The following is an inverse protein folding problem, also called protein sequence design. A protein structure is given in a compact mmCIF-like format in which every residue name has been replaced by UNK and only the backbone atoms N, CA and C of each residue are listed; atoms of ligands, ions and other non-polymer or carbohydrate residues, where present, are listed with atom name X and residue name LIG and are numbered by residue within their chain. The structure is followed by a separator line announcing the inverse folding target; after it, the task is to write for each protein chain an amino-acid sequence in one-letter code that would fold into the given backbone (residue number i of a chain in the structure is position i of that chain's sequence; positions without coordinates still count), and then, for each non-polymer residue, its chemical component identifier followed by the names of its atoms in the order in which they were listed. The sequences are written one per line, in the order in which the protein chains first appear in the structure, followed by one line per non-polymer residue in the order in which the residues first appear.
data_IF_857015008215
#
_entry.id   IF_857015008215
#
_cell.length_a   1.000
_cell.length_b   1.000
_cell.length_c   1.000
_cell.angle_alpha   90.00
_cell.angle_beta   90.00
_cell.angle_gamma   90.00
#
_symmetry.space_group_name_H-M   'P 1'
#
loop_
_entity.id
_entity.type
_entity.pdbx_description
1 polymer ?
#
# COMPACT_ATOMS: atom_id res chain seq x y z
N UNK A 1 -18.12 -8.73 4.02
CA UNK A 1 -18.55 -10.02 4.91
C UNK A 1 -17.96 -11.51 4.32
N UNK A 2 -17.08 -12.19 5.44
CA UNK A 2 -16.64 -13.77 4.70
C UNK A 2 -18.40 -14.16 4.79
N UNK A 3 -18.03 -15.20 3.48
CA UNK A 3 -18.94 -16.55 3.95
C UNK A 3 -18.59 -17.81 4.02
N UNK A 4 -19.66 -18.52 4.44
CA UNK A 4 -19.98 -19.75 5.20
C UNK A 4 -20.25 -20.66 4.75
N UNK A 5 -20.24 -21.54 3.75
CA UNK A 5 -21.35 -22.67 2.57
C UNK A 5 -22.16 -21.57 1.97
N UNK A 6 -21.51 -20.70 0.88
CA UNK A 6 -22.34 -20.17 0.34
C UNK A 6 -23.09 -18.69 0.58
N UNK A 7 -23.15 -19.41 2.49
CA UNK A 7 -23.64 -17.57 3.23
C UNK A 7 -22.98 -17.12 3.73
N UNK A 8 -23.60 -15.62 3.65
CA UNK A 8 -23.03 -14.43 4.88
C UNK A 8 -23.09 -15.36 6.19
N UNK A 9 -21.99 -14.84 7.00
CA UNK A 9 -21.96 -14.59 8.65
C UNK A 9 -22.96 -13.77 9.01
N UNK A 10 -23.34 -14.42 9.90
CA UNK A 10 -25.15 -13.93 10.28
C UNK A 10 -24.51 -14.09 12.46
N UNK A 11 -24.57 -13.01 13.28
CA UNK A 11 -24.37 -11.72 13.23
C UNK A 11 -23.28 -11.17 12.57
N UNK A 12 -23.41 -10.04 11.74
CA UNK A 12 -22.16 -9.52 11.26
C UNK A 12 -21.34 -8.36 12.19
N UNK A 13 -20.28 -8.79 12.60
CA UNK A 13 -19.47 -7.79 13.77
C UNK A 13 -18.26 -7.76 12.54
N UNK A 14 -18.14 -6.35 12.16
CA UNK A 14 -16.66 -5.89 11.14
C UNK A 14 -16.00 -5.47 11.95
N UNK A 15 -15.52 -5.36 13.36
CA UNK A 15 -14.93 -5.56 14.40
C UNK A 15 -14.64 -6.84 14.64
N UNK A 16 -14.71 -8.21 14.47
CA UNK A 16 -14.94 -9.49 14.99
C UNK A 16 -13.72 -9.39 14.17
N UNK A 17 -12.26 -10.38 15.49
CA UNK A 17 -11.36 -11.17 15.09
C UNK A 17 -11.16 -12.62 14.83
N UNK A 18 -11.66 -13.52 13.84
CA UNK A 18 -11.96 -14.34 13.76
C UNK A 18 -11.00 -15.14 12.67
N UNK A 19 -10.88 -16.64 12.40
CA UNK A 19 -10.60 -17.24 11.20
C UNK A 19 -10.24 -17.03 10.09
N UNK A 20 -11.87 -16.43 9.70
CA UNK A 20 -11.76 -15.72 7.94
C UNK A 20 -10.63 -15.03 7.28
N UNK A 21 -9.92 -14.04 8.06
CA UNK A 21 -8.81 -13.38 8.00
C UNK A 21 -7.54 -13.70 8.79
N UNK A 22 -6.33 -13.43 8.31
CA UNK A 22 -4.94 -13.54 8.93
C UNK A 22 -5.11 -12.07 9.71
N UNK A 23 -4.62 -12.70 11.28
CA UNK A 23 -4.33 -11.14 12.32
C UNK A 23 -5.31 -9.96 12.00
N UNK A 24 -6.31 -10.21 11.85
CA UNK A 24 -6.91 -8.78 11.33
C UNK A 24 -9.10 -9.39 11.34
N UNK A 25 -9.12 -7.55 11.04
CA UNK A 25 -10.83 -7.95 10.87
C UNK A 25 -11.39 -7.52 9.47
N UNK A 26 -12.45 -7.69 9.66
CA UNK A 26 -13.58 -7.20 8.12
C UNK A 26 -13.11 -5.44 8.00
N UNK A 27 -12.91 -4.97 9.08
CA UNK A 27 -12.76 -3.52 8.59
C UNK A 27 -10.68 -3.32 7.89
N UNK A 28 -9.57 -4.15 8.41
CA UNK A 28 -8.54 -3.66 8.01
C UNK A 28 -8.84 -4.69 6.62
N UNK A 29 -9.59 -5.94 6.11
CA UNK A 29 -9.19 -7.00 4.47
C UNK A 29 -10.31 -5.89 3.63
N UNK A 30 -11.23 -5.18 3.99
CA UNK A 30 -11.92 -4.32 3.44
C UNK A 30 -12.11 -3.21 2.37
N UNK A 31 -9.94 -2.76 2.72
CA UNK A 31 -9.31 -2.07 2.02
C UNK A 31 -8.39 -2.66 1.53
N UNK A 32 -7.97 -3.80 1.75
CA UNK A 32 -6.52 -4.65 1.23
C UNK A 32 -6.95 -4.97 -0.32
N UNK A 33 -6.95 -4.63 -1.31
CA UNK A 33 -7.10 -4.78 -2.95
C UNK A 33 -5.92 -3.65 -3.59
N UNK A 34 -4.52 -3.90 -3.24
CA UNK A 34 -3.74 -2.85 -3.63
C UNK A 34 -3.49 -2.74 -5.17
N UNK A 35 -3.73 -4.13 -5.63
CA UNK A 35 -3.77 -4.27 -7.04
C UNK A 35 -4.90 -3.68 -7.77
N UNK A 36 -6.19 -3.06 -7.56
CA UNK A 36 -6.74 -2.48 -8.18
C UNK A 36 -7.75 -2.08 -7.10
N UNK A 37 -7.02 -0.37 -6.99
CA UNK A 37 -7.51 0.38 -6.20
C UNK A 37 -8.94 1.03 -6.75
N UNK A 38 -8.63 1.39 -8.27
CA UNK A 38 -9.58 1.75 -9.15
C UNK A 38 -11.06 1.08 -8.97
N UNK A 39 -10.81 -0.36 -8.99
CA UNK A 39 -12.13 -1.04 -8.91
C UNK A 39 -12.77 -0.98 -8.37
N UNK A 40 -11.89 -1.13 -6.70
CA UNK A 40 -12.28 -1.17 -5.20
C UNK A 40 -13.10 0.12 -4.95
N UNK A 41 -12.66 1.14 -5.46
CA UNK A 41 -13.25 2.66 -5.14
C UNK A 41 -15.01 2.77 -6.06
N UNK A 42 -14.91 2.08 -7.21
CA UNK A 42 -15.77 1.61 -7.88
C UNK A 42 -17.12 1.09 -7.44
N UNK A 43 -16.58 -0.07 -6.68
CA UNK A 43 -17.44 -1.34 -6.03
C UNK A 43 -18.30 -0.75 -4.92
N UNK A 44 -17.14 0.24 -4.15
CA UNK A 44 -17.56 1.47 -2.72
C UNK A 44 -18.24 2.50 -2.97
N UNK A 45 -18.26 2.80 -4.46
CA UNK A 45 -19.76 3.44 -4.59
C UNK A 45 -18.77 5.24 -5.25
N UNK A 46 -17.73 5.07 -5.58
CA UNK A 46 -16.59 5.79 -6.00
C UNK A 46 -16.17 6.76 -5.18
N UNK A 47 -15.69 8.07 -5.30
CA UNK A 47 -14.91 8.55 -4.71
C UNK A 47 -15.18 8.98 -3.47
N UNK A 48 -16.60 9.43 -3.20
CA UNK A 48 -17.24 10.04 -2.09
C UNK A 48 -17.29 8.81 -1.11
N UNK A 49 -18.06 7.67 -1.68
CA UNK A 49 -18.52 6.47 -0.99
C UNK A 49 -17.48 6.12 -0.41
N UNK A 50 -16.30 5.55 -1.11
CA UNK A 50 -14.89 5.26 -0.66
C UNK A 50 -14.36 5.83 0.72
N UNK A 51 -14.09 7.34 0.30
CA UNK A 51 -13.63 8.11 1.27
C UNK A 51 -14.55 7.97 2.66
N UNK A 52 -16.10 8.23 2.36
CA UNK A 52 -17.01 8.06 3.86
C UNK A 52 -16.42 6.36 4.59
N UNK A 53 -16.05 5.50 3.98
CA UNK A 53 -16.02 4.27 4.39
C UNK A 53 -14.58 4.33 4.73
N UNK A 54 -13.81 4.97 4.14
CA UNK A 54 -12.31 4.81 4.73
C UNK A 54 -12.85 6.00 6.85
N UNK A 55 -12.83 7.11 5.70
CA UNK A 55 -13.48 7.54 7.27
C UNK A 55 -13.77 7.18 8.24
N UNK A 56 -14.96 6.05 7.95
CA UNK A 56 -15.46 5.20 9.46
C UNK A 56 -14.47 4.26 9.98
N UNK A 57 -13.51 3.44 8.72
CA UNK A 57 -12.63 3.26 9.46
C UNK A 57 -11.53 3.64 10.23
N UNK A 58 -10.95 5.09 10.33
CA UNK A 58 -10.32 5.76 11.17
C UNK A 58 -11.44 5.97 12.42
N UNK A 59 -12.49 6.30 11.91
CA UNK A 59 -12.87 7.06 13.28
C UNK A 59 -14.25 5.88 14.12
N UNK A 60 -13.86 4.70 13.28
CA UNK A 60 -14.44 3.18 14.43
C UNK A 60 -14.05 3.44 16.15
N UNK A 61 -14.50 3.00 16.98
CA UNK A 61 -13.98 2.18 17.77
C UNK A 61 -13.25 1.53 17.76
N UNK A 62 -11.87 1.53 18.76
CA UNK A 62 -10.75 0.95 18.72
C UNK A 62 -11.35 -0.73 19.48
N UNK A 63 -12.40 -1.14 20.00
CA UNK A 63 -12.60 -2.25 20.66
C UNK A 63 -12.52 -2.91 19.49
N UNK A 64 -12.00 -4.67 19.72
CA UNK A 64 -12.33 -5.38 18.87
C UNK A 64 -12.59 -6.64 19.77
N UNK A 65 -13.76 -7.37 18.94
CA UNK A 65 -14.56 -8.67 19.61
C UNK A 65 -13.84 -10.01 18.82
N UNK A 66 -14.46 -11.05 19.27
CA UNK A 66 -13.88 -12.17 18.74
C UNK A 66 -12.44 -12.41 19.54
N UNK A 67 -11.60 -13.37 19.03
CA UNK A 67 -10.27 -14.04 19.56
C UNK A 67 -9.12 -12.62 20.03
N UNK A 68 -8.37 -12.46 20.74
CA UNK A 68 -7.17 -12.35 20.93
C UNK A 68 -6.32 -12.26 19.60
N UNK A 69 -5.59 -11.33 19.22
CA UNK A 69 -5.12 -11.04 17.86
C UNK A 69 -3.73 -10.07 18.62
N UNK A 70 -2.52 -10.72 18.93
CA UNK A 70 -1.39 -9.67 19.23
C UNK A 70 -1.24 -8.35 18.58
N UNK A 71 -1.12 -8.82 16.49
CA UNK A 71 -0.52 -7.86 15.92
C UNK A 71 -1.36 -7.02 15.94
N UNK A 72 -2.71 -6.98 16.24
CA UNK A 72 -3.77 -5.57 16.01
C UNK A 72 -3.31 -4.63 17.31
N UNK A 73 -2.39 -4.18 16.95
CA UNK A 73 -2.06 -3.10 17.33
C UNK A 73 -1.81 -1.59 17.17
N UNK A 74 -1.47 -0.61 18.16
CA UNK A 74 -1.37 1.20 17.23
C UNK A 74 -2.57 1.69 16.24
N UNK A 75 -3.63 1.10 17.22
CA UNK A 75 -5.01 1.59 16.63
C UNK A 75 -5.54 2.87 16.51
N UNK A 76 -5.67 3.20 15.33
CA UNK A 76 -6.53 4.99 15.07
C UNK A 76 -7.77 4.14 14.56
N UNK A 77 -8.83 3.74 14.95
CA UNK A 77 -10.38 3.43 14.96
C UNK A 77 -9.86 1.84 14.43
N UNK A 78 -10.50 1.86 13.31
CA UNK A 78 -9.91 -0.02 13.39
C UNK A 78 -9.00 0.07 12.16
N UNK A 79 -8.19 1.24 11.69
CA UNK A 79 -6.88 1.00 11.43
C UNK A 79 -5.83 0.48 12.10
N UNK A 80 -4.96 -0.51 11.89
CA UNK A 80 -3.78 -0.97 13.00
C UNK A 80 -2.87 -1.12 12.39
N UNK A 81 -1.67 -0.46 12.65
CA UNK A 81 -0.52 0.10 12.52
C UNK A 81 0.44 -0.53 12.56
N UNK A 82 0.21 -1.86 13.58
CA UNK A 82 1.18 -2.40 13.93
C UNK A 82 1.18 -3.87 13.09
N UNK A 83 0.42 -3.87 12.00
CA UNK A 83 0.14 -4.80 10.78
C UNK A 83 0.27 -4.48 9.79
N UNK A 84 0.84 -5.34 8.48
CA UNK A 84 1.30 -4.80 7.49
C UNK A 84 0.25 -4.62 6.25
N UNK A 85 -1.32 -5.63 6.69
CA UNK A 85 -2.35 -5.06 6.09
C UNK A 85 -3.33 -3.91 5.79
N UNK A 86 -2.51 -3.01 6.69
CA UNK A 86 -3.15 -1.43 7.48
C UNK A 86 -1.97 -0.47 6.66
N UNK A 87 -0.69 -0.95 5.99
CA UNK A 87 0.27 0.26 6.14
C UNK A 87 -0.44 1.15 4.78
N UNK A 88 -0.85 0.71 3.97
CA UNK A 88 -0.93 1.38 2.79
C UNK A 88 -2.54 2.41 3.10
N UNK A 89 -3.16 1.92 3.75
CA UNK A 89 -4.73 2.90 4.13
C UNK A 89 -4.50 4.34 3.99
N UNK A 90 -3.58 4.58 4.83
CA UNK A 90 -3.12 6.33 4.56
C UNK A 90 -3.27 6.94 3.91
N UNK A 91 -2.43 6.13 2.32
CA UNK A 91 -2.19 6.38 1.11
C UNK A 91 -3.52 6.54 0.31
N UNK A 92 -4.46 5.73 0.51
CA UNK A 92 -5.92 5.37 -0.22
C UNK A 92 -6.40 6.85 -0.58
N UNK A 93 -6.18 7.96 0.05
CA UNK A 93 -7.44 9.15 -0.07
C UNK A 93 -6.53 9.77 -1.37
N UNK A 94 -5.50 9.80 -2.07
CA UNK A 94 -4.63 10.06 -2.92
C UNK A 94 -5.72 9.40 -4.11
N UNK A 95 -6.00 8.39 -4.68
CA UNK A 95 -6.40 7.88 -5.31
C UNK A 95 -8.03 8.17 -5.53
N UNK A 96 -8.44 9.12 -4.76
CA UNK A 96 -9.98 9.82 -4.86
C UNK A 96 -9.54 11.51 -4.52
N UNK A 97 -8.61 11.83 -5.04
CA UNK A 97 -8.33 13.39 -5.16
C UNK A 97 -8.25 13.87 -3.71
N UNK A 98 -8.42 13.08 -2.49
CA UNK A 98 -8.68 13.71 -0.85
C UNK A 98 -6.84 13.66 -0.41
N UNK A 99 -5.82 14.20 -1.06
CA UNK A 99 -4.49 14.44 -1.00
C UNK A 99 -4.25 14.76 1.03
N UNK A 100 -5.16 15.98 1.08
CA UNK A 100 -4.50 16.52 2.29
C UNK A 100 -5.49 15.72 3.42
N UNK A 101 -6.18 14.49 2.97
CA UNK A 101 -6.80 13.52 4.14
C UNK A 101 -5.58 12.85 4.23
N UNK A 102 -5.16 12.29 3.33
CA UNK A 102 -3.72 11.39 3.24
C UNK A 102 -2.53 12.16 3.94
N UNK A 103 -2.10 13.02 3.69
CA UNK A 103 -1.45 14.22 4.61
C UNK A 103 -0.96 14.34 5.98
N UNK A 104 -2.86 14.59 6.42
CA UNK A 104 -2.84 14.60 7.64
C UNK A 104 -2.55 13.08 8.18
N UNK A 105 -2.95 12.46 7.85
CA UNK A 105 -3.03 10.72 8.57
C UNK A 105 -1.96 10.06 8.71
N UNK A 106 -0.80 10.03 7.83
CA UNK A 106 0.49 10.02 7.45
C UNK A 106 1.19 10.61 8.60
N UNK A 107 0.82 12.12 9.09
CA UNK A 107 1.95 12.62 9.44
C UNK A 107 1.59 12.59 11.29
N UNK A 108 0.07 11.93 10.82
CA UNK A 108 -0.18 11.43 12.67
C UNK A 108 -0.07 10.04 13.14
N UNK A 109 0.55 8.91 11.79
CA UNK A 109 0.73 7.85 12.05
C UNK A 109 2.29 8.04 12.58
N UNK A 110 3.15 8.73 11.77
CA UNK A 110 4.28 9.06 12.40
C UNK A 110 4.29 9.04 13.67
N UNK A 111 4.02 10.60 14.49
CA UNK A 111 4.01 11.03 15.18
C UNK A 111 3.14 10.32 16.25
N UNK A 112 2.37 9.44 16.19
CA UNK A 112 1.54 8.81 17.54
C UNK A 112 2.56 7.81 17.66
N UNK A 113 2.80 6.72 16.68
CA UNK A 113 3.45 5.47 16.47
C UNK A 113 4.76 5.18 16.56
N UNK A 114 5.50 5.93 16.51
CA UNK A 114 7.04 6.03 16.67
C UNK A 114 7.77 7.01 17.61
N UNK A 115 8.62 7.10 18.29
CA UNK A 115 9.48 7.17 19.25
C UNK A 115 10.73 7.35 19.15
N UNK A 116 11.68 7.93 19.85
CA UNK A 116 12.50 7.81 19.85
C UNK A 116 13.15 7.52 20.95
N UNK A 117 12.82 5.93 21.33
CA UNK A 117 12.76 4.64 22.66
C UNK A 117 13.79 3.49 22.23
N UNK A 118 13.79 2.78 22.97
CA UNK A 118 14.13 1.91 22.56
C UNK A 118 12.67 0.80 22.00
N UNK A 119 12.04 0.84 22.99
CA UNK A 119 10.52 0.43 22.63
C UNK A 119 9.65 1.32 21.58
N UNK A 120 10.43 1.70 20.10
CA UNK A 120 9.87 2.77 20.29
C UNK A 120 8.67 2.75 19.05
N UNK A 121 8.87 1.54 18.61
CA UNK A 121 7.70 1.02 17.43
C UNK A 121 6.46 0.57 18.11
N UNK A 122 5.45 0.49 17.19
CA UNK A 122 4.24 -0.25 17.56
C UNK A 122 3.98 -1.37 17.29
N UNK A 123 3.89 -2.54 17.99
CA UNK A 123 4.09 -4.24 17.44
C UNK A 123 5.19 -4.41 17.27
N UNK A 124 5.60 -5.72 16.51
CA UNK A 124 6.51 -6.19 15.88
C UNK A 124 7.61 -5.55 14.93
N UNK A 125 8.72 -5.57 14.37
CA UNK A 125 9.40 -5.04 13.46
C UNK A 125 9.04 -5.42 12.20
N UNK A 126 8.90 -6.63 12.31
CA UNK A 126 8.51 -7.47 10.81
C UNK A 126 9.18 -7.60 9.90
N UNK A 127 11.17 -7.79 10.01
CA UNK A 127 11.94 -8.04 9.22
C UNK A 127 12.44 -6.41 8.25
N UNK A 128 11.97 -5.49 8.90
CA UNK A 128 12.09 -4.02 9.00
C UNK A 128 11.03 -3.21 7.79
N UNK A 129 9.70 -3.84 8.07
CA UNK A 129 8.92 -3.18 7.22
C UNK A 129 8.48 -1.97 8.18
N UNK A 130 8.25 -1.99 9.39
CA UNK A 130 8.15 -0.91 10.54
C UNK A 130 9.14 0.40 10.26
N UNK A 131 10.35 0.18 10.49
CA UNK A 131 11.19 1.31 9.90
C UNK A 131 10.75 1.89 8.47
N UNK A 132 10.91 0.99 7.44
CA UNK A 132 10.98 0.58 6.39
C UNK A 132 9.65 1.72 5.68
N UNK A 133 8.72 1.77 6.56
CA UNK A 133 7.08 2.77 6.46
C UNK A 133 7.45 3.81 6.82
N UNK A 134 8.01 4.24 8.06
CA UNK A 134 8.56 5.27 8.80
C UNK A 134 9.55 5.88 7.75
N UNK A 135 10.92 5.22 7.13
CA UNK A 135 11.63 6.08 6.59
C UNK A 135 10.96 6.90 5.32
N UNK A 136 10.88 5.93 4.75
CA UNK A 136 9.83 6.27 3.59
C UNK A 136 8.55 7.37 3.69
N UNK A 137 7.80 7.08 4.73
CA UNK A 137 6.93 8.16 4.79
C UNK A 137 7.15 9.37 5.19
N UNK A 138 8.13 9.66 6.00
CA UNK A 138 9.25 10.68 6.29
C UNK A 138 10.10 11.12 5.04
N UNK A 139 10.54 10.57 4.38
CA UNK A 139 10.89 10.77 2.47
C UNK A 139 9.59 11.82 1.95
N UNK A 140 8.50 11.33 2.72
CA UNK A 140 7.56 11.98 1.88
C UNK A 140 6.65 11.10 0.82
N UNK A 141 6.67 9.93 0.42
CA UNK A 141 5.70 9.17 -0.55
C UNK A 141 6.36 7.49 0.08
N UNK A 142 5.54 6.54 -0.47
CA UNK A 142 5.24 5.15 0.26
C UNK A 142 4.78 4.36 -0.79
N UNK A 143 5.38 3.17 -1.57
CA UNK A 143 4.95 1.76 -2.39
C UNK A 143 3.40 1.26 -1.91
N UNK A 144 2.62 1.99 -2.45
CA UNK A 144 0.73 1.23 -2.18
C UNK A 144 0.75 0.33 -2.80
N UNK A 145 0.69 0.05 -3.88
CA UNK A 145 0.93 -1.63 -4.69
C UNK A 145 1.95 -1.98 -5.00
N UNK A 146 2.25 -3.48 -4.55
CA UNK A 146 3.48 -4.31 -5.00
C UNK A 146 3.60 -4.22 -6.20
N UNK A 147 5.08 -4.50 -6.95
CA UNK A 147 4.96 -3.70 -8.08
C UNK A 147 4.73 -2.96 -9.19
N UNK A 148 4.00 -1.94 -8.71
CA UNK A 148 3.97 -0.57 -9.04
C UNK A 148 5.25 0.01 -9.18
N UNK A 149 5.78 0.85 -10.27
CA UNK A 149 6.86 1.18 -10.14
C UNK A 149 6.55 2.77 -9.32
N UNK A 150 5.01 3.00 -9.07
CA UNK A 150 5.13 4.46 -8.65
C UNK A 150 4.92 4.34 -6.95
N UNK A 151 5.46 5.39 -6.33
CA UNK A 151 5.46 5.80 -5.18
C UNK A 151 4.35 7.18 -4.81
N UNK A 152 3.78 6.86 -3.48
CA UNK A 152 2.43 7.73 -3.38
C UNK A 152 3.50 8.71 -2.61
N UNK A 153 2.59 10.05 -2.43
CA UNK A 153 3.14 10.87 -1.98
C UNK A 153 1.65 11.23 -0.54
N UNK A 154 2.83 11.71 0.48
CA UNK A 154 2.47 11.81 1.44
C UNK A 154 2.73 12.77 1.98
N UNK A 155 3.47 13.19 3.14
CA UNK A 155 3.84 14.22 4.16
C UNK A 155 5.40 14.75 4.33
N UNK A 156 5.98 14.59 4.03
CA UNK A 156 7.26 14.63 4.36
C UNK A 156 7.62 15.14 5.79
N UNK A 157 8.62 14.58 6.53
CA UNK A 157 8.70 14.92 7.89
C UNK A 157 10.40 15.24 7.74
N UNK A 158 11.09 14.86 7.13
CA UNK A 158 12.81 15.63 6.65
C UNK A 158 12.95 17.06 6.20
N UNK A 159 13.96 17.68 6.65
CA UNK A 159 13.90 19.15 5.45
C UNK A 159 14.96 18.67 4.73
N UNK A 160 15.82 17.95 4.89
CA UNK A 160 16.70 17.59 3.33
C UNK A 160 16.96 15.50 3.35
N UNK A 161 17.10 15.48 2.03
CA UNK A 161 17.59 13.94 2.19
C UNK A 161 18.16 14.17 0.54
N UNK A 162 18.85 12.84 1.00
CA UNK A 162 19.80 12.64 -0.23
C UNK A 162 19.89 11.21 -0.49
N UNK A 163 19.53 10.26 -1.47
CA UNK A 163 19.15 9.30 -1.82
C UNK A 163 20.48 8.72 -2.61
N UNK A 164 21.56 8.43 -2.65
CA UNK A 164 22.56 7.72 -3.01
C UNK A 164 22.16 6.86 -4.02
N UNK A 165 22.52 6.47 -5.52
CA UNK A 165 21.71 5.49 -6.67
C UNK A 165 22.85 4.57 -6.67
N UNK A 166 22.74 3.26 -7.29
CA UNK A 166 23.41 2.52 -7.97
C UNK A 166 24.96 3.47 -9.15
N UNK A 167 23.89 4.00 -9.32
CA UNK A 167 24.69 4.18 -10.77
C UNK A 167 25.51 5.45 -10.45
N UNK A 168 25.58 5.79 -9.20
CA UNK A 168 26.72 6.96 -8.40
C UNK A 168 26.05 8.49 -8.56
N UNK A 169 24.83 8.35 -8.81
CA UNK A 169 23.98 9.78 -8.96
C UNK A 169 23.06 9.83 -7.82
N UNK A 170 23.00 11.15 -7.52
CA UNK A 170 21.75 11.50 -6.23
C UNK A 170 20.39 11.40 -6.60
N UNK A 171 19.60 11.45 -5.54
CA UNK A 171 18.12 11.77 -5.89
C UNK A 171 18.00 12.81 -4.77
N UNK A 172 17.80 14.03 -4.65
CA UNK A 172 17.58 15.02 -3.65
C UNK A 172 16.19 14.88 -3.63
N UNK A 173 15.89 15.36 -1.62
CA UNK A 173 14.55 15.86 -1.30
C UNK A 173 14.67 16.83 -0.53
N UNK A 174 13.84 18.07 -0.65
CA UNK A 174 14.45 19.00 -0.18
C UNK A 174 12.44 19.61 0.25
N UNK A 175 12.63 19.70 1.58
CA UNK A 175 10.73 20.37 2.15
C UNK A 175 11.43 21.85 2.78
N UNK A 176 10.69 22.85 2.00
CA UNK A 176 10.64 24.55 2.57
C UNK A 176 9.37 23.98 4.14
N UNK A 177 9.85 25.10 4.08
CA UNK A 177 8.90 25.43 5.53
C UNK A 177 8.11 24.33 6.44
N UNK A 178 9.51 23.23 6.61
CA UNK A 178 8.85 22.01 7.31
C UNK A 178 9.06 22.13 8.87
N UNK A 179 8.11 22.09 9.56
CA UNK A 179 7.32 22.03 10.70
C UNK A 179 6.30 22.06 11.38
N UNK A 180 6.12 21.44 12.46
CA UNK A 180 5.54 20.21 13.25
C UNK A 180 3.58 21.00 12.59
N UNK A 181 3.71 22.15 12.47
CA UNK A 181 2.12 22.34 12.37
C UNK A 181 2.17 22.65 10.28
N UNK A 182 3.21 22.47 9.90
CA UNK A 182 2.94 22.26 8.65
C UNK A 182 2.96 20.71 7.78
N UNK A 183 1.57 20.63 7.71
CA UNK A 183 1.33 19.37 7.60
C UNK A 183 1.10 18.94 5.89
N UNK A 184 0.58 20.10 5.14
CA UNK A 184 -0.10 20.10 4.44
C UNK A 184 0.64 20.69 3.25
N UNK A 185 1.30 19.58 2.04
CA UNK A 185 1.42 20.31 0.95
C UNK A 185 1.13 21.49 0.09
N UNK A 186 1.41 22.73 0.11
CA UNK A 186 1.27 23.99 -0.85
C UNK A 186 1.71 23.65 -2.30
N UNK A 187 2.65 23.07 -2.31
CA UNK A 187 3.48 23.00 -4.13
C UNK A 187 4.37 21.94 -3.51
N UNK A 188 4.41 21.32 -5.04
CA UNK A 188 5.74 20.23 -5.86
C UNK A 188 6.56 20.76 -6.31
N UNK A 189 7.76 20.68 -6.49
CA UNK A 189 8.39 20.94 -7.91
C UNK A 189 9.33 19.58 -8.30
N UNK A 190 9.37 19.16 -9.33
CA UNK A 190 10.53 18.21 -9.39
C UNK A 190 11.64 18.91 -10.36
N UNK A 191 12.73 18.92 -10.31
CA UNK A 191 13.64 19.59 -10.81
C UNK A 191 13.55 20.75 -11.43
N UNK A 192 13.07 21.81 -10.55
CA UNK A 192 12.41 23.21 -10.65
C UNK A 192 11.38 23.36 -11.27
N UNK A 193 10.53 22.41 -11.70
CA UNK A 193 9.65 22.48 -12.87
C UNK A 193 7.69 22.01 -11.51
N UNK A 194 6.76 22.67 -11.41
CA UNK A 194 5.71 22.49 -10.97
C UNK A 194 5.15 20.76 -10.88
N UNK A 195 4.80 20.33 -10.34
CA UNK A 195 4.40 18.80 -10.02
C UNK A 195 3.37 18.93 -9.76
N UNK A 196 2.33 18.63 -10.27
CA UNK A 196 0.84 18.51 -9.52
C UNK A 196 0.32 16.86 -9.18
N UNK A 197 1.23 15.73 -9.51
CA UNK A 197 0.55 14.36 -9.34
C UNK A 197 1.17 13.82 -7.93
N UNK A 198 0.23 13.30 -7.46
CA UNK A 198 -0.39 12.75 -6.13
C UNK A 198 0.91 11.62 -5.35
N UNK A 199 1.67 11.41 -7.08
CA UNK A 199 2.54 10.27 -6.84
C UNK A 199 4.08 10.82 -7.72
N UNK A 200 5.16 9.96 -7.57
CA UNK A 200 6.41 9.79 -8.24
C UNK A 200 6.62 8.47 -8.66
N UNK A 201 7.40 8.48 -9.86
CA UNK A 201 7.54 7.03 -10.42
C UNK A 201 8.72 6.81 -9.79
N UNK A 202 9.49 5.40 -9.96
CA UNK A 202 10.68 4.97 -9.86
C UNK A 202 11.44 5.44 -11.16
N UNK A 203 11.19 5.81 -12.02
CA UNK A 203 11.90 6.08 -13.06
C UNK A 203 12.12 7.45 -12.93
N UNK A 204 11.29 8.51 -12.25
CA UNK A 204 11.57 10.24 -12.16
C UNK A 204 12.80 9.47 -10.92
N UNK A 205 12.99 8.93 -9.90
CA UNK A 205 14.47 8.78 -8.60
C UNK A 205 15.21 8.46 -9.50
N UNK A 206 15.38 7.42 -10.13
CA UNK A 206 16.36 6.64 -10.42
C UNK A 206 17.03 7.23 -11.89
N UNK A 207 16.29 8.58 -12.49
CA UNK A 207 16.99 9.54 -13.48
C UNK A 207 17.58 10.96 -12.62
N UNK A 208 17.20 10.34 -11.30
CA UNK A 208 17.98 11.53 -10.64
C UNK A 208 17.30 12.94 -10.34
N UNK A 209 18.03 13.82 -9.58
CA UNK A 209 17.33 15.56 -9.78
C UNK A 209 17.01 16.26 -8.07
N UNK A 210 15.71 16.37 -8.46
CA UNK A 210 15.25 17.09 -6.98
C UNK A 210 13.85 17.20 -6.90
N UNK A 211 13.32 16.25 -5.73
CA UNK A 211 12.15 16.60 -5.24
C UNK A 211 11.72 17.71 -4.43
N UNK A 212 11.47 19.03 -4.80
CA UNK A 212 11.20 20.23 -3.47
C UNK A 212 9.64 20.18 -3.05
N UNK A 213 9.39 20.37 -1.53
CA UNK A 213 7.70 20.06 -1.23
C UNK A 213 7.74 21.56 -0.66
N UNK A 214 6.94 22.23 -0.94
CA UNK A 214 6.78 23.54 0.10
C UNK A 214 5.60 23.59 1.44
N UNK A 215 5.66 23.05 2.16
CA UNK A 215 4.98 23.06 3.36
C UNK A 215 4.13 24.46 4.27
N UNK A 216 2.95 23.56 4.10
CA UNK A 216 1.93 25.02 5.10
C UNK A 216 0.81 24.32 6.12
N UNK A 217 0.22 24.99 7.13
CA UNK A 217 -0.57 24.75 8.19
C UNK A 217 -1.88 24.86 7.42
N UNK A 218 -2.64 24.34 6.21
CA UNK A 218 -3.91 24.26 5.52
C UNK A 218 -3.75 23.55 4.85
N UNK A 219 -5.28 22.95 4.47
CA UNK A 219 -4.69 22.22 3.15
C UNK A 219 -4.29 22.59 2.09
N UNK A 220 -3.50 22.38 1.28
CA UNK A 220 -3.06 23.17 -0.26
C UNK A 220 -4.16 22.88 -1.73
N UNK A 221 -3.15 22.87 -2.59
CA UNK A 221 -3.98 22.60 -3.98
C UNK A 221 -4.23 21.06 -4.12
N UNK A 222 -5.27 20.95 -5.00
CA UNK A 222 -5.73 19.47 -5.04
C UNK A 222 -4.24 18.95 -6.22
N UNK A 223 -4.23 17.63 -5.44
CA UNK A 223 -3.15 16.71 -6.29
C UNK A 223 -4.12 15.80 -7.32
N UNK A 224 -3.29 15.79 -8.26
CA UNK A 224 -3.78 14.75 -9.19
C UNK A 224 -3.78 13.36 -8.70
N UNK A 225 -5.04 12.78 -9.04
CA UNK A 225 -5.23 11.19 -8.18
C UNK A 225 -4.47 10.11 -9.45
N UNK A 226 -3.43 9.36 -8.37
CA UNK A 226 -3.02 7.87 -9.65
C UNK A 226 -3.85 6.87 -9.57
N UNK A 227 -3.51 6.06 -10.71
CA UNK A 227 -4.54 5.14 -11.25
C UNK A 227 -3.84 3.82 -11.17
N UNK A 228 -4.66 3.04 -10.30
CA UNK A 228 -4.11 1.48 -10.15
C UNK A 228 -5.21 0.61 -10.37
N UNK A 229 -5.17 0.10 -11.72
CA UNK A 229 -6.19 -0.53 -12.19
C UNK A 229 -5.83 -2.04 -12.76
N UNK A 230 -5.93 -3.04 -13.17
CA UNK A 230 -5.59 -4.13 -13.45
C UNK A 230 -6.15 -3.86 -15.00
N UNK A 231 -4.46 -4.63 -15.65
CA UNK A 231 -4.75 -4.75 -17.16
C UNK A 231 -4.44 -5.90 -17.40
N UNK A 232 -5.75 -6.34 -18.18
CA UNK A 232 -5.48 -8.01 -18.67
C UNK A 232 -4.80 -8.38 -19.68
N UNK A 233 -3.95 -7.37 -20.66
CA UNK A 233 -3.45 -7.52 -21.76
C UNK A 233 -1.71 -7.62 -20.55
N UNK A 234 -1.74 -7.89 -19.32
CA UNK A 234 -0.32 -7.69 -18.00
C UNK A 234 -0.06 -9.02 -17.73
N UNK A 235 -1.28 -9.71 -17.78
CA UNK A 235 -1.26 -10.94 -17.04
C UNK A 235 -1.60 -12.32 -17.83
N UNK A 236 -0.14 -13.24 -18.01
CA UNK A 236 0.22 -14.22 -18.52
C UNK A 236 -0.16 -15.39 -17.34
N UNK A 237 -1.30 -16.32 -17.37
CA UNK A 237 -1.48 -17.39 -16.81
C UNK A 237 -0.44 -18.36 -16.94
N UNK A 238 0.23 -18.64 -15.62
CA UNK A 238 0.86 -19.79 -15.05
C UNK A 238 0.60 -20.88 -16.04
N UNK A 239 1.46 -21.50 -16.81
CA UNK A 239 1.66 -23.11 -17.15
C UNK A 239 1.34 -23.73 -16.15
N UNK A 240 0.51 -25.02 -16.01
CA UNK A 240 1.12 -26.01 -14.65
C UNK A 240 0.79 -27.47 -15.23
N UNK A 241 1.35 -28.54 -14.84
CA UNK A 241 1.64 -29.69 -14.82
C UNK A 241 0.28 -30.41 -14.18
N UNK A 242 -1.00 -30.73 -14.72
CA UNK A 242 -2.05 -31.52 -14.29
C UNK A 242 -1.22 -33.28 -14.47
N UNK A 243 -1.29 -33.61 -12.84
CA UNK A 243 -1.01 -34.76 -12.66
C UNK A 243 -1.32 -34.87 -11.35
N UNK A 244 -1.98 -36.93 -11.57
CA UNK A 244 -2.34 -37.02 -10.50
C UNK A 244 -1.62 -37.71 -9.82
N UNK A 245 -0.09 -38.36 -10.26
CA UNK A 245 0.88 -38.88 -9.14
C UNK A 245 2.01 -38.21 -9.56
N UNK A 246 2.68 -37.76 -8.33
CA UNK A 246 4.43 -37.59 -8.10
C UNK A 246 5.44 -38.84 -8.47
N UNK A 247 5.13 -39.89 -8.20
CA UNK A 247 5.94 -41.10 -8.44
C UNK A 247 5.66 -41.78 -9.88
N UNK A 248 6.81 -42.21 -9.98
CA UNK A 248 6.06 -43.14 -11.39
C UNK A 248 7.70 -44.18 -11.22
N UNK A 249 7.58 -45.45 -12.06
CA UNK A 249 8.36 -45.79 -12.07
C UNK A 249 9.57 -46.37 -13.73
N UNK A 250 9.03 -46.41 -14.60
CA UNK A 250 9.46 -46.52 -15.74
C UNK A 250 9.40 -45.18 -17.27
N UNK A 251 8.13 -44.29 -16.84
CA UNK A 251 7.90 -43.61 -17.67
C UNK A 251 6.69 -42.71 -17.36
N UNK A 252 6.30 -41.25 -17.23
CA UNK A 252 4.94 -40.56 -16.75
C UNK A 252 5.08 -39.85 -18.15
N UNK A 253 3.79 -39.73 -18.27
CA UNK A 253 3.22 -38.26 -19.26
C UNK A 253 2.62 -37.37 -18.46
N UNK A 254 3.36 -36.15 -18.97
CA UNK A 254 3.25 -35.25 -18.53
C UNK A 254 1.88 -34.10 -18.79
N UNK A 255 0.98 -33.46 -18.43
CA UNK A 255 -0.03 -32.96 -19.63
C UNK A 255 -0.19 -31.39 -18.91
N UNK A 256 0.79 -30.38 -20.01
CA UNK A 256 0.68 -29.11 -19.60
C UNK A 256 -0.89 -28.53 -19.92
N UNK A 257 -0.82 -27.68 -18.70
CA UNK A 257 -1.97 -26.57 -19.01
C UNK A 257 -2.07 -25.34 -19.10
N UNK A 258 -2.85 -24.37 -19.70
CA UNK A 258 -2.90 -23.09 -19.45
C UNK A 258 -4.13 -22.78 -19.32
N UNK A 259 -4.62 -21.64 -18.55
CA UNK A 259 -6.15 -21.33 -18.52
C UNK A 259 -6.45 -20.57 -19.68
N UNK A 260 -5.29 -20.17 -20.60
CA UNK A 260 -5.43 -18.85 -21.95
C UNK A 260 -5.92 -20.54 -22.15
N UNK A 261 -6.59 -20.09 -23.81
CA UNK A 261 -6.40 -21.20 -24.31
C UNK A 261 -5.68 -20.71 -25.94
N UNK A 262 -4.78 -19.49 -25.68
CA UNK A 262 -4.43 -19.10 -27.26
C UNK A 262 -3.08 -18.79 -26.43
N UNK A 263 -2.60 -19.51 -24.97
CA UNK A 263 -1.41 -19.16 -24.34
C UNK A 263 -0.12 -20.74 -25.74
N UNK A 264 0.62 -19.91 -25.76
CA UNK A 264 1.98 -21.29 -26.39
C UNK A 264 2.62 -21.33 -24.78
N UNK A 265 2.58 -22.68 -24.52
CA UNK A 265 3.58 -23.23 -23.86
C UNK A 265 5.01 -23.82 -24.34
N UNK A 266 5.94 -22.90 -23.58
CA UNK A 266 7.04 -23.70 -24.44
C UNK A 266 7.77 -24.44 -22.93
N UNK A 267 8.84 -25.31 -22.94
CA UNK A 267 9.30 -26.16 -22.02
C UNK A 267 10.48 -26.60 -22.46
N UNK A 268 11.49 -26.77 -20.77
CA UNK A 268 12.74 -27.32 -21.37
C UNK A 268 13.23 -28.02 -19.85
N UNK A 269 13.68 -29.60 -20.97
CA UNK A 269 14.02 -30.81 -20.04
C UNK A 269 15.17 -30.37 -19.26
N UNK A 270 16.04 -29.58 -19.45
CA UNK A 270 17.72 -29.23 -18.81
C UNK A 270 17.63 -28.16 -18.18
N UNK A 271 16.86 -27.41 -17.92
CA UNK A 271 16.72 -25.87 -16.91
C UNK A 271 18.31 -25.16 -17.22
N UNK A 272 17.89 -24.15 -18.26
CA UNK A 272 18.84 -23.03 -18.36
C UNK A 272 18.46 -22.77 -19.93
N UNK A 273 17.40 -22.63 -21.09
CA UNK A 273 17.30 -22.18 -22.08
C UNK A 273 16.00 -22.26 -22.53
N UNK A 274 14.65 -21.25 -22.00
CA UNK A 274 13.90 -21.34 -23.25
C UNK A 274 13.51 -20.00 -24.18
#
# INVERSE_FOLDING_TARGET
RAKRKQMFMEPFDPAEVNFNFTEANSWQYSFYVPQDLSGLIALQGGADGFNAKLDALFNAPQETSGREQADITGLIGQYAHGNEPSHHMAYLYNYTGASAKTQAMVRRIMKEMYHNSPDGLIGNEDCGQMSSWYVLSALGFYPVTPGSPDYIIGSPLVKNASLELENGRNFKIKVENQGPENVYIQEIRLNGNPYTQAWISQKSILDSGELTFVMGPKPGPKLEAPVSEIKDELISPVPFIKQENAEFRDSLVLSLHCTDPDAKIYYSLRGNQV
#
